data_IF_204331132202
#
_entry.id   IF_204331132202
#
_cell.length_a   1.000
_cell.length_b   1.000
_cell.length_c   1.000
_cell.angle_alpha   90.00
_cell.angle_beta   90.00
_cell.angle_gamma   90.00
#
_symmetry.space_group_name_H-M   'P 1'
#
loop_
_entity.id
_entity.type
_entity.pdbx_description
1 polymer ?
#
# COMPACT_ATOMS: atom_id res chain seq x y z
N UNK A 1 30.81 -19.74 -57.93
CA UNK A 1 30.23 -18.68 -56.90
C UNK A 1 29.35 -17.41 -57.42
N UNK A 2 28.15 -18.11 -58.56
CA UNK A 2 27.61 -16.77 -58.79
C UNK A 2 26.30 -17.14 -58.29
N UNK A 3 25.86 -17.63 -57.10
CA UNK A 3 24.27 -18.09 -56.38
C UNK A 3 24.19 -17.69 -55.73
N UNK A 4 25.37 -16.77 -54.75
CA UNK A 4 24.87 -15.87 -53.99
C UNK A 4 24.48 -14.27 -54.52
N UNK A 5 24.73 -13.82 -55.39
CA UNK A 5 24.63 -12.68 -55.79
C UNK A 5 23.15 -12.35 -56.25
N UNK A 6 22.34 -13.52 -57.14
CA UNK A 6 21.25 -13.41 -57.63
C UNK A 6 20.14 -13.23 -56.22
N UNK A 7 20.59 -13.94 -55.67
CA UNK A 7 19.59 -14.12 -54.09
C UNK A 7 19.77 -12.56 -53.65
N UNK A 8 19.96 -11.82 -53.22
CA UNK A 8 20.13 -11.05 -52.47
C UNK A 8 19.50 -9.50 -53.40
N UNK A 9 19.47 -9.89 -54.84
CA UNK A 9 18.65 -8.93 -55.63
C UNK A 9 17.27 -9.07 -55.69
N UNK A 10 16.70 -10.33 -55.69
CA UNK A 10 15.14 -10.75 -55.66
C UNK A 10 14.98 -9.96 -54.27
N UNK A 11 15.47 -10.61 -53.64
CA UNK A 11 14.86 -9.79 -51.74
C UNK A 11 15.18 -8.27 -51.65
N UNK A 12 15.65 -7.03 -52.41
CA UNK A 12 15.60 -5.94 -51.75
C UNK A 12 14.16 -5.29 -52.88
N UNK A 13 14.35 -6.32 -54.47
CA UNK A 13 12.97 -5.29 -54.51
C UNK A 13 11.27 -5.75 -54.27
N UNK A 14 11.23 -6.59 -53.47
CA UNK A 14 10.18 -6.68 -52.57
C UNK A 14 9.79 -6.01 -51.70
N UNK A 15 10.58 -5.30 -51.08
CA UNK A 15 10.72 -4.37 -49.99
C UNK A 15 10.42 -3.07 -50.32
N UNK A 16 11.09 -2.14 -51.37
CA UNK A 16 10.15 -1.23 -51.67
C UNK A 16 9.04 -0.82 -52.28
N UNK A 17 8.10 -1.75 -52.91
CA UNK A 17 6.91 -1.23 -53.46
C UNK A 17 5.65 -1.78 -51.80
N UNK A 18 6.39 -2.28 -50.80
CA UNK A 18 5.01 -2.15 -50.03
C UNK A 18 4.84 -1.00 -48.71
N UNK A 19 5.89 0.07 -49.10
CA UNK A 19 6.47 1.08 -47.98
C UNK A 19 5.37 2.34 -48.27
N UNK A 20 5.21 2.13 -49.99
CA UNK A 20 4.67 3.79 -50.36
C UNK A 20 2.85 3.23 -50.66
N UNK A 21 1.95 2.20 -49.98
CA UNK A 21 0.77 2.01 -50.32
C UNK A 21 0.12 1.49 -49.08
N UNK A 22 0.86 1.57 -48.09
CA UNK A 22 0.16 1.63 -46.54
C UNK A 22 0.63 2.91 -45.98
N UNK A 23 1.37 4.01 -47.03
CA UNK A 23 1.13 5.86 -46.40
C UNK A 23 -0.11 6.09 -46.92
N UNK A 24 -1.21 6.09 -48.12
CA UNK A 24 -2.28 6.49 -48.31
C UNK A 24 -3.12 6.09 -47.80
N UNK A 25 -3.47 5.03 -47.54
CA UNK A 25 -4.44 4.52 -46.91
C UNK A 25 -4.93 4.52 -45.68
N UNK A 26 -4.14 4.68 -44.80
CA UNK A 26 -4.35 5.17 -43.42
C UNK A 26 -4.67 6.79 -43.04
N UNK A 27 -4.39 7.52 -44.19
CA UNK A 27 -4.87 9.27 -44.16
C UNK A 27 -6.23 9.37 -44.40
N UNK A 28 -6.99 9.23 -45.07
CA UNK A 28 -8.02 9.08 -45.29
C UNK A 28 -9.18 8.49 -44.62
N UNK A 29 -8.86 7.29 -43.82
CA UNK A 29 -9.32 6.91 -42.85
C UNK A 29 -9.87 7.81 -41.49
N UNK A 30 -8.79 8.83 -41.17
CA UNK A 30 -8.86 8.88 -39.78
C UNK A 30 -9.41 11.16 -39.99
N UNK A 31 -9.79 11.38 -41.16
CA UNK A 31 -10.43 12.30 -41.66
C UNK A 31 -11.84 12.34 -41.61
N UNK A 32 -12.12 10.98 -42.37
CA UNK A 32 -14.16 10.59 -42.12
C UNK A 32 -14.32 10.44 -40.67
N UNK A 33 -13.94 10.41 -39.80
CA UNK A 33 -14.11 9.82 -38.21
C UNK A 33 -14.17 10.95 -37.23
N UNK A 34 -13.45 12.13 -37.98
CA UNK A 34 -12.97 13.26 -37.01
C UNK A 34 -14.18 14.40 -37.74
N UNK A 35 -14.90 14.39 -38.80
CA UNK A 35 -16.11 15.06 -39.10
C UNK A 35 -17.31 14.64 -38.97
N UNK A 36 -17.60 13.87 -37.68
CA UNK A 36 -19.03 12.99 -37.37
C UNK A 36 -18.72 13.73 -35.88
N UNK A 37 -17.97 14.16 -35.12
CA UNK A 37 -17.53 14.48 -34.18
C UNK A 37 -18.21 16.11 -33.77
N UNK A 38 -17.89 17.01 -34.37
CA UNK A 38 -18.53 18.25 -34.53
C UNK A 38 -20.04 18.50 -35.07
N UNK A 39 -20.74 17.65 -34.91
CA UNK A 39 -21.97 18.19 -35.55
C UNK A 39 -23.44 17.31 -34.25
N UNK A 40 -23.21 17.60 -33.15
CA UNK A 40 -23.99 17.86 -32.00
C UNK A 40 -23.15 18.74 -31.07
N UNK A 41 -23.40 20.20 -31.71
CA UNK A 41 -23.95 20.93 -30.41
C UNK A 41 -25.29 20.98 -30.27
N UNK A 42 -25.52 20.76 -28.98
CA UNK A 42 -27.37 20.18 -28.55
C UNK A 42 -26.81 19.35 -27.05
N UNK A 43 -27.90 20.49 -25.89
CA UNK A 43 -28.17 20.50 -25.17
C UNK A 43 -26.95 19.58 -24.06
N UNK A 44 -26.06 19.84 -22.76
CA UNK A 44 -25.72 19.63 -22.11
C UNK A 44 -24.79 20.51 -20.94
N UNK A 45 -25.17 21.65 -21.09
CA UNK A 45 -24.56 22.29 -19.72
C UNK A 45 -25.44 21.96 -18.70
N UNK A 46 -24.77 20.92 -18.09
CA UNK A 46 -25.36 20.60 -16.61
C UNK A 46 -24.54 19.80 -15.56
N UNK A 47 -23.99 20.01 -14.28
CA UNK A 47 -23.45 18.84 -13.51
C UNK A 47 -22.08 18.34 -14.16
N UNK A 48 -20.88 19.77 -13.82
CA UNK A 48 -19.34 19.03 -13.40
C UNK A 48 -19.04 19.67 -12.19
N UNK A 49 -19.92 19.90 -11.54
CA UNK A 49 -19.54 20.05 -9.51
C UNK A 49 -19.87 19.46 -8.79
N UNK A 50 -19.17 17.96 -8.32
CA UNK A 50 -19.39 17.98 -6.65
C UNK A 50 -17.60 16.97 -6.66
N UNK A 51 -17.40 18.07 -5.83
CA UNK A 51 -15.80 17.44 -5.23
C UNK A 51 -15.43 16.03 -4.83
N UNK A 52 -14.62 15.19 -5.14
CA UNK A 52 -13.81 14.58 -4.50
C UNK A 52 -13.76 14.04 -2.77
N UNK A 53 -14.99 14.20 -1.99
CA UNK A 53 -14.79 13.60 -0.68
C UNK A 53 -15.59 12.48 -0.46
N UNK A 54 -14.65 11.63 -1.30
CA UNK A 54 -15.33 10.14 -0.59
C UNK A 54 -13.35 9.17 0.45
N UNK A 55 -12.84 10.03 0.88
CA UNK A 55 -11.89 9.32 2.24
C UNK A 55 -11.78 10.02 3.08
N UNK A 56 -13.41 10.01 3.81
CA UNK A 56 -13.32 9.93 5.10
C UNK A 56 -14.76 9.17 5.64
N UNK A 57 -14.41 8.33 6.53
CA UNK A 57 -15.91 7.10 7.14
C UNK A 57 -15.52 6.01 6.30
N UNK A 58 -14.37 5.15 6.15
CA UNK A 58 -14.25 4.08 6.91
C UNK A 58 -14.18 4.31 8.71
N UNK A 59 -15.64 3.99 9.24
CA UNK A 59 -15.36 3.45 10.57
C UNK A 59 -14.94 2.26 10.71
N UNK A 60 -13.83 2.09 10.58
CA UNK A 60 -12.92 1.10 10.63
C UNK A 60 -13.65 -0.11 11.97
N UNK A 61 -14.33 -1.30 11.59
CA UNK A 61 -14.59 -2.82 12.21
C UNK A 61 -13.42 -3.03 13.34
N UNK A 62 -11.87 -1.94 12.89
CA UNK A 62 -11.32 -2.93 13.36
C UNK A 62 -9.91 -1.91 13.94
N UNK A 63 -9.30 -2.09 14.78
CA UNK A 63 -8.53 -0.57 15.45
C UNK A 63 -7.80 -0.36 14.38
N UNK A 64 -6.85 1.18 14.18
CA UNK A 64 -5.86 1.52 13.44
C UNK A 64 -4.92 2.07 14.21
N UNK A 65 -3.82 2.15 13.75
CA UNK A 65 -2.57 2.78 14.08
C UNK A 65 -2.74 4.31 14.76
N UNK A 66 -2.87 5.39 14.37
CA UNK A 66 -3.23 6.39 15.11
C UNK A 66 -4.22 6.26 16.28
N UNK A 67 -5.34 5.50 15.91
CA UNK A 67 -6.10 5.72 17.14
C UNK A 67 -6.02 5.03 18.43
N UNK A 68 -5.78 3.60 17.87
CA UNK A 68 -5.46 2.79 19.33
C UNK A 68 -3.94 2.40 19.36
N UNK A 69 -3.34 1.93 18.14
CA UNK A 69 -2.14 1.03 18.06
C UNK A 69 -0.63 1.79 18.82
N UNK A 70 -1.01 3.22 18.23
CA UNK A 70 0.06 4.08 18.46
C UNK A 70 0.50 4.15 19.88
N UNK A 71 -0.65 4.35 21.02
CA UNK A 71 -0.42 4.25 22.30
C UNK A 71 0.48 2.94 22.77
N UNK A 72 0.06 2.15 22.48
CA UNK A 72 0.29 0.46 22.80
C UNK A 72 1.82 0.64 22.28
N UNK A 73 2.16 0.82 21.06
CA UNK A 73 3.33 0.89 20.70
C UNK A 73 3.97 1.72 21.81
N UNK A 74 3.92 3.05 21.98
CA UNK A 74 4.63 4.35 22.82
C UNK A 74 4.91 3.30 24.34
N UNK A 75 3.67 2.77 25.07
CA UNK A 75 4.14 2.82 26.37
C UNK A 75 4.74 1.28 26.45
N UNK A 76 4.24 0.01 25.62
CA UNK A 76 4.91 -1.32 26.07
C UNK A 76 6.27 -1.87 25.35
N UNK A 77 6.16 -0.84 23.96
CA UNK A 77 7.71 -0.79 22.92
C UNK A 77 8.57 -0.46 23.04
N UNK A 78 8.36 1.29 22.66
CA UNK A 78 9.39 2.47 22.49
C UNK A 78 10.35 2.37 23.52
N UNK A 79 10.46 2.29 24.96
CA UNK A 79 10.79 2.52 25.92
C UNK A 79 12.27 1.43 25.77
N UNK A 80 12.12 0.32 25.01
CA UNK A 80 13.24 -0.45 24.44
C UNK A 80 13.55 -0.09 23.22
N UNK A 81 12.88 0.03 22.19
CA UNK A 81 12.70 -0.13 20.38
C UNK A 81 12.82 1.85 19.82
N UNK A 82 13.93 1.95 20.50
CA UNK A 82 14.00 4.04 19.88
C UNK A 82 15.54 3.88 20.10
N UNK A 83 15.60 5.15 19.26
CA UNK A 83 17.49 5.74 19.05
C UNK A 83 17.98 5.53 20.19
N UNK A 84 19.34 5.00 20.34
CA UNK A 84 19.97 4.93 21.37
C UNK A 84 19.78 3.91 22.31
N UNK A 85 18.11 2.99 22.47
CA UNK A 85 18.11 2.10 23.36
C UNK A 85 18.25 0.44 23.13
N UNK A 86 18.51 -0.54 23.45
CA UNK A 86 18.75 -1.78 23.49
C UNK A 86 18.28 -2.51 22.33
N UNK A 87 16.51 -2.20 21.94
CA UNK A 87 16.21 -2.70 21.18
C UNK A 87 16.77 -2.28 19.27
N UNK A 88 16.47 -3.18 18.78
CA UNK A 88 17.85 -2.78 17.40
C UNK A 88 17.22 -1.98 15.77
N UNK A 89 15.61 -2.05 16.49
CA UNK A 89 14.95 -1.27 15.43
C UNK A 89 14.26 -0.11 16.04
N UNK A 90 14.08 0.50 15.71
CA UNK A 90 12.99 1.57 16.04
C UNK A 90 11.23 1.88 16.08
N UNK A 91 10.96 2.17 16.84
CA UNK A 91 9.69 2.64 16.56
C UNK A 91 8.96 3.50 17.14
N UNK A 92 9.32 4.59 16.67
CA UNK A 92 8.93 6.33 16.83
C UNK A 92 8.08 6.33 16.10
N UNK A 93 7.84 5.73 14.93
CA UNK A 93 6.72 6.27 13.67
C UNK A 93 6.39 5.31 13.14
N UNK A 94 4.85 5.34 12.26
CA UNK A 94 4.45 4.45 12.04
C UNK A 94 5.04 3.83 10.67
N UNK A 95 5.96 4.52 10.15
CA UNK A 95 6.53 3.81 9.15
C UNK A 95 7.71 2.95 9.31
N UNK A 96 8.01 3.58 10.28
CA UNK A 96 9.33 2.17 10.91
C UNK A 96 8.50 0.74 11.85
N UNK A 97 7.31 1.27 12.44
CA UNK A 97 6.45 -0.05 12.52
C UNK A 97 6.15 -0.72 11.92
N UNK A 98 5.57 -0.13 10.96
CA UNK A 98 4.97 -0.95 9.75
C UNK A 98 5.12 -2.46 9.21
N UNK A 99 6.64 -2.17 8.61
CA UNK A 99 7.21 -3.11 8.24
C UNK A 99 7.68 -4.46 9.39
N UNK A 100 7.59 -4.34 10.48
CA UNK A 100 7.59 -5.19 11.62
C UNK A 100 6.46 -5.72 12.21
N UNK A 101 5.11 -5.20 11.74
CA UNK A 101 4.11 -5.33 12.18
C UNK A 101 3.43 -6.94 12.46
N UNK A 102 3.81 -7.71 11.37
CA UNK A 102 3.99 -9.41 11.56
C UNK A 102 4.62 -10.26 12.94
N UNK A 103 6.10 -9.61 12.60
CA UNK A 103 6.80 -9.46 13.22
C UNK A 103 6.24 -9.55 14.86
N UNK A 104 5.74 -8.04 15.15
CA UNK A 104 5.26 -7.62 16.32
C UNK A 104 3.71 -8.60 17.09
N UNK A 105 3.40 -9.07 15.80
CA UNK A 105 2.13 -9.65 16.50
C UNK A 105 2.67 -11.40 16.71
N UNK A 106 3.40 -11.88 16.40
CA UNK A 106 4.24 -12.75 16.42
C UNK A 106 4.37 -13.12 17.73
N UNK A 107 5.16 -12.06 18.43
CA UNK A 107 5.86 -11.57 19.56
C UNK A 107 5.33 -11.39 20.76
N UNK A 108 3.87 -10.56 20.15
CA UNK A 108 3.39 -10.39 21.44
C UNK A 108 2.45 -11.81 21.73
N UNK A 109 1.64 -11.82 20.84
CA UNK A 109 0.60 -13.02 20.93
C UNK A 109 1.38 -14.43 21.49
N UNK A 110 2.93 -14.36 21.79
CA UNK A 110 3.51 -15.37 22.30
C UNK A 110 4.02 -14.98 23.73
N UNK A 111 3.73 -13.79 23.95
CA UNK A 111 4.26 -13.50 25.41
C UNK A 111 5.45 -13.26 25.21
N UNK A 112 6.55 -12.98 24.47
CA UNK A 112 8.12 -13.30 24.31
C UNK A 112 8.20 -11.62 24.26
N UNK A 113 7.44 -10.82 24.20
CA UNK A 113 7.75 -9.18 23.64
C UNK A 113 6.33 -8.35 24.41
N UNK A 114 6.31 -7.43 25.75
CA UNK A 114 7.82 -7.03 26.02
C UNK A 114 8.69 -8.73 26.76
N UNK A 115 9.58 -8.24 27.56
CA UNK A 115 10.35 -9.27 27.67
C UNK A 115 10.51 -9.73 29.08
N UNK A 116 9.28 -9.48 29.50
CA UNK A 116 9.20 -9.42 30.81
C UNK A 116 8.42 -10.64 31.68
N UNK A 117 9.54 -11.54 31.87
CA UNK A 117 10.09 -12.94 32.34
C UNK A 117 8.93 -12.96 34.30
N UNK A 118 7.49 -12.47 34.19
CA UNK A 118 6.72 -12.41 35.48
C UNK A 118 5.52 -13.21 34.88
N UNK A 119 5.38 -14.51 35.94
CA UNK A 119 4.67 -15.38 35.65
C UNK A 119 2.91 -15.22 35.78
N UNK A 120 1.94 -15.20 35.43
CA UNK A 120 0.52 -14.45 35.24
C UNK A 120 -0.62 -15.73 36.05
N UNK A 121 -0.22 -16.77 35.97
CA UNK A 121 -0.92 -17.66 36.41
C UNK A 121 -0.89 -18.16 38.56
N UNK A 122 0.27 -17.83 38.71
CA UNK A 122 0.99 -18.32 39.72
C UNK A 122 1.94 -17.23 40.58
N UNK A 123 1.89 -16.86 41.78
CA UNK A 123 3.16 -15.98 42.87
C UNK A 123 2.05 -14.74 42.58
N UNK A 124 2.69 -13.70 43.08
CA UNK A 124 2.41 -12.42 43.75
C UNK A 124 1.58 -12.11 42.14
N UNK A 125 0.72 -11.55 42.18
CA UNK A 125 0.37 -11.02 41.01
C UNK A 125 -0.10 -9.48 40.81
N UNK A 126 -0.07 -8.83 41.78
CA UNK A 126 -0.45 -7.58 42.21
C UNK A 126 1.33 -7.04 42.34
N UNK A 127 2.08 -6.30 41.18
CA UNK A 127 3.45 -6.07 41.03
C UNK A 127 3.32 -4.56 40.61
N UNK A 128 4.13 -3.76 41.93
CA UNK A 128 3.85 -2.40 41.82
C UNK A 128 4.88 -2.04 40.35
N UNK A 129 4.39 -1.38 39.68
CA UNK A 129 4.94 -1.16 37.51
C UNK A 129 5.29 -2.41 37.55
N UNK A 130 3.89 -2.99 37.23
CA UNK A 130 3.48 -3.71 36.62
C UNK A 130 3.71 -3.76 34.56
N UNK A 131 4.99 -4.23 34.16
CA UNK A 131 5.07 -3.78 32.70
C UNK A 131 4.65 -4.74 31.94
N UNK A 132 4.09 -5.67 32.62
CA UNK A 132 3.31 -6.71 31.78
C UNK A 132 2.45 -6.41 30.84
N UNK A 133 1.99 -6.77 29.54
CA UNK A 133 1.31 -6.28 28.39
C UNK A 133 -0.15 -6.81 28.47
N UNK A 134 -1.18 -6.17 28.77
CA UNK A 134 -2.65 -6.43 29.00
C UNK A 134 -2.77 -7.41 28.33
N UNK A 135 -3.63 -8.33 27.83
CA UNK A 135 -4.34 -9.22 26.95
C UNK A 135 -5.10 -8.04 26.07
N UNK A 136 -5.82 -7.26 26.39
CA UNK A 136 -6.69 -6.31 25.77
C UNK A 136 -5.45 -5.92 24.69
N UNK A 137 -4.37 -5.05 24.62
CA UNK A 137 -2.99 -4.30 24.12
C UNK A 137 -3.06 -5.65 22.75
N UNK A 138 -2.57 -6.86 23.59
CA UNK A 138 -2.13 -7.90 22.64
C UNK A 138 -3.41 -8.25 21.31
N UNK A 139 -4.62 -8.28 21.65
CA UNK A 139 -5.89 -8.27 20.97
C UNK A 139 -5.87 -7.22 19.85
N UNK A 140 -5.51 -6.26 20.34
CA UNK A 140 -6.16 -5.10 19.60
C UNK A 140 -4.74 -4.83 18.59
N UNK A 141 -3.49 -5.64 19.17
CA UNK A 141 -2.56 -5.17 17.88
C UNK A 141 -2.53 -6.28 16.95
N UNK A 142 -3.29 -7.80 17.72
CA UNK A 142 -3.66 -8.77 16.53
C UNK A 142 -4.67 -8.61 15.41
N UNK A 143 -5.90 -7.90 16.39
CA UNK A 143 -6.60 -7.30 15.31
C UNK A 143 -6.11 -6.29 14.43
N UNK A 144 -5.66 -5.43 14.56
CA UNK A 144 -5.13 -4.55 13.58
C UNK A 144 -3.72 -4.77 12.69
N UNK A 145 -2.82 -5.76 12.99
CA UNK A 145 -2.31 -6.84 11.89
C UNK A 145 -3.14 -7.50 10.93
N UNK A 146 -3.92 -8.32 11.35
CA UNK A 146 -5.44 -9.22 10.85
C UNK A 146 -5.86 -8.24 9.56
N UNK A 147 -6.04 -7.08 10.07
CA UNK A 147 -6.80 -5.96 9.18
C UNK A 147 -5.93 -5.54 8.33
N UNK A 148 -4.60 -5.67 8.12
CA UNK A 148 -3.76 -5.37 6.96
C UNK A 148 -2.68 -4.26 7.78
N UNK A 149 -2.77 -3.76 8.71
CA UNK A 149 -1.94 -2.68 9.94
C UNK A 149 -2.61 -1.66 9.39
N UNK A 150 -3.40 -0.91 9.09
CA UNK A 150 -3.67 0.19 8.71
C UNK A 150 -3.77 1.39 9.69
N UNK A 151 -3.10 2.59 8.67
CA UNK A 151 -2.96 3.89 9.30
C UNK A 151 -4.22 4.33 10.53
N UNK A 152 -5.23 4.65 9.93
CA UNK A 152 -6.37 5.43 10.23
C UNK A 152 -6.54 6.66 9.65
N UNK A 153 -7.06 7.59 10.58
CA UNK A 153 -7.10 8.74 10.44
C UNK A 153 -5.96 9.62 11.23
N UNK A 154 -4.96 10.53 10.42
CA UNK A 154 -3.42 10.88 11.56
C UNK A 154 -3.99 11.72 11.98
N UNK A 155 -5.43 12.31 12.15
CA UNK A 155 -5.49 13.60 13.09
C UNK A 155 -5.78 12.59 14.91
N UNK A 156 -5.93 11.76 14.99
CA UNK A 156 -6.12 10.49 15.98
C UNK A 156 -5.00 10.08 16.70
N UNK A 157 -3.44 10.60 15.85
CA UNK A 157 -2.61 10.39 16.56
C UNK A 157 -2.36 10.85 18.36
#
# INVERSE_FOLDING_TARGET
MENRSQMRKMANRHFVLNAQAVCVFTSRLVEELKMRFVRILGLGSALALLPALAAAQDEADHPTYAKEVSRIIQDNCQICHQPGQIGPMSFTSYDEVRPWAPLIQLKVANREMPPYQYDRDTGVQELKNDWRMAQEDIDTVVAWVNAGSPMGNPEDL
#
